data_IF_655266117560
#
_entry.id   IF_655266117560
#
_cell.length_a   1.000
_cell.length_b   1.000
_cell.length_c   1.000
_cell.angle_alpha   90.00
_cell.angle_beta   90.00
_cell.angle_gamma   90.00
#
_symmetry.space_group_name_H-M   'P 1'
#
loop_
_entity.id
_entity.type
_entity.pdbx_description
1 polymer ?
#
# COMPACT_ATOMS: atom_id res chain seq x y z
N UNK A 1 -7.95 -3.09 -18.08
CA UNK A 1 -7.34 -1.75 -19.03
C UNK A 1 -5.96 -2.90 -19.45
N UNK A 2 -5.02 -2.63 -20.40
CA UNK A 2 -4.43 -2.92 -21.15
C UNK A 2 -3.32 -1.89 -20.48
N UNK A 3 -1.83 -2.73 -20.00
CA UNK A 3 -0.59 -2.32 -19.29
C UNK A 3 0.28 -1.55 -19.56
N UNK A 4 0.62 -2.00 -21.48
CA UNK A 4 1.66 -1.58 -22.46
C UNK A 4 1.14 -0.40 -22.25
N UNK A 5 2.46 0.65 -22.79
CA UNK A 5 2.42 2.13 -22.98
C UNK A 5 1.88 2.84 -21.55
N UNK A 6 1.08 2.08 -20.76
CA UNK A 6 0.28 3.27 -20.07
C UNK A 6 1.57 3.66 -18.95
N UNK A 7 1.15 5.44 -18.80
CA UNK A 7 1.79 5.95 -17.79
C UNK A 7 1.66 5.79 -16.26
N UNK A 8 2.68 5.32 -16.06
CA UNK A 8 2.15 5.23 -14.49
C UNK A 8 3.01 5.32 -13.07
N UNK A 9 1.87 6.19 -12.19
CA UNK A 9 2.97 6.85 -10.93
C UNK A 9 2.97 5.44 -10.00
N UNK A 10 4.13 5.50 -9.72
CA UNK A 10 4.39 4.57 -8.28
C UNK A 10 4.38 5.29 -6.71
N UNK A 11 3.97 5.56 -5.70
CA UNK A 11 4.85 6.62 -4.67
C UNK A 11 5.15 5.36 -4.05
N UNK A 12 5.74 5.34 -2.86
CA UNK A 12 6.89 4.76 -2.19
C UNK A 12 7.40 3.21 -2.84
N UNK A 13 8.28 3.72 -3.73
CA UNK A 13 8.98 2.74 -5.08
C UNK A 13 10.03 2.72 -4.45
N UNK A 14 11.10 3.18 -3.60
CA UNK A 14 11.82 3.16 -2.88
C UNK A 14 11.42 1.97 -1.59
N UNK A 15 10.50 1.35 -1.23
CA UNK A 15 10.21 0.55 -0.06
C UNK A 15 10.20 -0.92 -0.94
N UNK A 16 10.33 -2.04 -0.13
CA UNK A 16 10.28 -3.49 -0.79
C UNK A 16 8.84 -3.74 -1.65
N UNK A 17 7.48 -3.08 -1.20
CA UNK A 17 6.75 -3.45 -1.87
C UNK A 17 6.64 -2.62 -3.22
N UNK A 18 6.57 -1.10 -3.12
CA UNK A 18 6.55 -0.45 -4.41
C UNK A 18 7.49 -1.29 -5.15
N UNK A 19 9.09 -1.35 -4.73
CA UNK A 19 9.67 -1.78 -5.90
C UNK A 19 9.48 -2.64 -6.58
N UNK A 20 9.22 -3.72 -5.88
CA UNK A 20 8.73 -5.11 -6.27
C UNK A 20 7.70 -4.96 -7.96
N UNK A 21 6.43 -3.88 -7.36
CA UNK A 21 5.27 -3.10 -8.20
C UNK A 21 6.11 -2.10 -9.81
N UNK A 22 7.11 -1.08 -9.34
CA UNK A 22 7.79 -0.30 -10.14
C UNK A 22 8.27 -1.65 -11.19
N UNK A 23 8.91 -2.49 -10.74
CA UNK A 23 9.43 -3.80 -11.55
C UNK A 23 8.51 -4.61 -12.69
N UNK A 24 7.54 -4.88 -12.25
CA UNK A 24 6.32 -6.04 -12.68
C UNK A 24 5.67 -5.05 -13.79
N UNK A 25 5.64 -3.39 -13.33
CA UNK A 25 4.77 -2.99 -14.33
C UNK A 25 5.90 -2.38 -15.29
N UNK A 26 6.96 -2.53 -15.24
CA UNK A 26 8.48 -2.39 -16.15
C UNK A 26 8.27 -3.09 -17.02
N UNK A 27 8.44 -4.46 -16.69
CA UNK A 27 7.97 -5.68 -17.68
C UNK A 27 7.54 -5.93 -17.97
N UNK A 28 5.67 -5.07 -17.95
CA UNK A 28 4.83 -5.48 -18.37
C UNK A 28 4.98 -3.85 -19.80
N UNK A 29 6.16 -3.49 -19.45
CA UNK A 29 5.81 -2.26 -20.82
C UNK A 29 5.30 -0.94 -20.15
N UNK A 30 5.07 -0.76 -19.45
CA UNK A 30 4.79 0.20 -18.47
C UNK A 30 5.78 1.33 -18.72
N UNK A 31 5.03 3.11 -18.79
CA UNK A 31 5.66 4.09 -18.55
C UNK A 31 5.76 4.60 -17.41
N UNK A 32 7.04 4.56 -16.65
CA UNK A 32 7.23 4.68 -15.10
C UNK A 32 7.84 6.11 -14.43
N UNK A 33 6.91 6.61 -13.84
CA UNK A 33 7.01 7.87 -12.64
C UNK A 33 7.01 6.77 -11.67
N UNK A 34 8.58 6.96 -10.78
CA UNK A 34 8.06 6.34 -9.38
C UNK A 34 8.73 7.74 -8.31
N UNK A 35 8.08 7.80 -7.16
CA UNK A 35 8.33 8.48 -6.33
C UNK A 35 8.81 7.94 -5.30
N UNK A 36 9.63 8.66 -4.12
CA UNK A 36 10.44 8.57 -2.82
C UNK A 36 11.09 9.81 -2.43
N UNK A 37 11.67 9.30 -0.81
CA UNK A 37 11.78 10.59 -0.23
C UNK A 37 13.53 10.42 -0.57
N UNK A 38 13.76 9.36 -0.24
CA UNK A 38 15.27 8.90 -0.58
C UNK A 38 15.70 9.22 -1.64
N UNK A 39 16.44 9.92 -2.41
CA UNK A 39 16.85 10.66 -3.56
C UNK A 39 17.68 9.42 -3.89
N UNK A 40 19.35 9.58 -3.72
CA UNK A 40 19.77 7.98 -4.39
C UNK A 40 19.50 6.60 -3.89
N UNK A 41 18.57 6.23 -3.63
CA UNK A 41 18.17 5.13 -3.79
C UNK A 41 16.80 5.03 -4.92
N UNK A 42 16.00 6.54 -5.37
CA UNK A 42 15.06 6.53 -6.31
C UNK A 42 16.10 6.75 -7.54
N UNK A 43 17.38 6.99 -7.35
CA UNK A 43 18.10 6.98 -8.56
C UNK A 43 18.56 5.77 -9.42
N UNK A 44 18.85 4.97 -8.25
CA UNK A 44 19.36 3.42 -7.96
C UNK A 44 18.01 2.52 -9.03
N UNK A 45 16.64 2.64 -8.56
CA UNK A 45 15.58 2.30 -8.94
C UNK A 45 15.66 2.33 -10.01
N UNK A 46 15.50 3.84 -10.88
CA UNK A 46 14.89 4.50 -12.05
C UNK A 46 16.60 3.72 -12.90
N UNK A 47 17.60 3.92 -12.54
CA UNK A 47 18.65 2.83 -13.34
C UNK A 47 18.68 1.54 -13.59
N UNK A 48 17.73 1.04 -12.53
CA UNK A 48 17.38 -0.64 -12.74
C UNK A 48 16.03 -0.73 -13.91
N UNK A 49 14.99 -0.14 -13.58
CA UNK A 49 13.88 -0.20 -14.72
C UNK A 49 14.06 0.35 -15.85
N UNK A 50 15.53 0.98 -16.17
CA UNK A 50 15.85 1.32 -17.65
C UNK A 50 15.27 2.90 -17.85
N UNK A 51 15.61 3.05 -19.51
CA UNK A 51 15.09 4.21 -20.06
C UNK A 51 13.48 4.77 -19.78
N UNK A 52 12.46 3.79 -19.49
CA UNK A 52 11.21 4.25 -19.74
C UNK A 52 10.87 4.57 -18.25
N UNK A 53 12.25 4.09 -17.04
CA UNK A 53 11.27 5.27 -15.97
C UNK A 53 11.92 6.68 -15.33
N UNK A 54 11.02 7.42 -14.73
CA UNK A 54 12.39 8.19 -13.99
C UNK A 54 11.46 8.35 -12.71
N UNK A 55 12.37 9.34 -11.83
CA UNK A 55 12.75 9.36 -10.28
C UNK A 55 12.02 11.19 -10.39
N UNK A 56 10.97 11.00 -9.47
CA UNK A 56 10.30 12.61 -8.56
C UNK A 56 10.45 12.27 -7.05
N UNK A 57 11.28 13.21 -6.51
CA UNK A 57 11.61 13.00 -5.37
C UNK A 57 10.75 13.83 -4.82
N UNK A 58 9.13 13.73 -3.76
CA UNK A 58 8.91 13.95 -2.81
C UNK A 58 8.25 13.67 -1.78
N UNK A 59 8.16 14.51 -0.55
CA UNK A 59 7.37 14.24 1.19
C UNK A 59 5.86 14.33 0.45
N UNK A 60 5.36 13.20 0.76
CA UNK A 60 3.61 13.11 0.61
C UNK A 60 3.02 13.38 1.93
N UNK A 61 4.24 13.95 3.19
CA UNK A 61 3.39 14.56 3.88
C UNK A 61 3.15 16.32 3.93
N UNK A 62 3.65 16.38 3.09
CA UNK A 62 3.60 18.14 2.12
C UNK A 62 2.91 18.17 1.12
N UNK A 63 1.19 19.02 1.31
CA UNK A 63 0.47 19.07 0.50
C UNK A 63 1.00 19.38 -0.78
N UNK A 64 1.77 20.29 -0.65
CA UNK A 64 2.05 21.22 -1.60
C UNK A 64 3.12 20.14 -2.94
N UNK A 65 4.04 19.70 -2.09
CA UNK A 65 4.81 18.64 -2.81
C UNK A 65 4.00 17.71 -3.57
N UNK A 66 2.92 17.30 -2.94
CA UNK A 66 2.01 15.92 -3.99
C UNK A 66 1.40 16.84 -4.85
N UNK A 67 0.45 18.22 -4.71
CA UNK A 67 0.49 19.01 -5.66
C UNK A 67 1.31 19.13 -7.24
N UNK A 68 2.84 19.14 -6.59
CA UNK A 68 3.75 19.58 -7.70
C UNK A 68 4.13 18.15 -8.26
N UNK A 69 4.37 17.06 -7.54
CA UNK A 69 4.50 15.80 -7.97
C UNK A 69 3.26 15.11 -9.08
N UNK A 70 1.82 15.32 -8.83
CA UNK A 70 1.02 15.27 -9.58
C UNK A 70 1.09 16.14 -11.06
N UNK A 71 1.80 17.53 -11.03
CA UNK A 71 1.54 18.29 -11.82
C UNK A 71 3.17 17.42 -12.95
N UNK A 72 3.93 17.24 -12.33
CA UNK A 72 5.37 16.80 -12.74
C UNK A 72 5.28 15.63 -13.33
N UNK A 73 4.11 14.70 -12.68
CA UNK A 73 4.13 13.06 -13.17
C UNK A 73 3.00 13.24 -14.27
N UNK A 74 2.25 13.96 -14.55
CA UNK A 74 1.49 14.17 -15.55
C UNK A 74 2.22 14.23 -17.10
N UNK A 75 0.99 13.40 -18.25
CA UNK A 75 0.02 12.57 -17.81
C UNK A 75 0.00 11.70 -16.99
N UNK A 76 -1.05 10.87 -16.20
CA UNK A 76 -1.03 9.46 -15.35
C UNK A 76 -2.11 9.06 -15.93
N UNK A 77 -1.75 7.71 -15.98
CA UNK A 77 -3.29 6.73 -17.04
C UNK A 77 -3.09 5.89 -15.28
N UNK A 78 -1.90 5.37 -14.64
CA UNK A 78 -2.39 4.71 -13.24
C UNK A 78 -1.78 5.42 -12.17
N UNK A 79 -2.72 5.57 -11.06
CA UNK A 79 -1.98 5.44 -9.69
C UNK A 79 -1.70 4.22 -9.27
N UNK A 80 -0.73 4.05 -8.35
CA UNK A 80 0.07 3.43 -7.15
C UNK A 80 -0.20 4.19 -6.14
N UNK A 81 -0.73 4.56 -5.45
CA UNK A 81 -0.69 4.88 -4.25
C UNK A 81 -0.45 3.91 -2.94
N UNK A 82 1.06 3.42 -2.90
CA UNK A 82 1.91 2.65 -2.28
C UNK A 82 2.26 3.04 -1.42
N UNK A 83 2.81 4.52 -1.20
CA UNK A 83 3.29 5.14 -0.12
C UNK A 83 2.73 4.76 1.58
N UNK A 84 3.36 4.51 2.40
CA UNK A 84 2.91 4.34 3.62
C UNK A 84 3.86 3.74 4.62
N UNK A 85 3.24 4.41 6.15
CA UNK A 85 4.28 3.99 7.17
C UNK A 85 3.52 3.01 8.60
N UNK A 86 3.88 2.33 9.15
CA UNK A 86 3.97 1.77 10.55
C UNK A 86 3.45 2.65 11.46
N UNK A 87 2.71 2.19 12.04
CA UNK A 87 2.80 2.77 13.44
C UNK A 87 1.98 1.52 14.21
N UNK A 88 3.40 1.17 14.85
CA UNK A 88 2.81 -0.15 15.85
C UNK A 88 2.29 0.20 17.46
N UNK A 89 2.87 0.99 17.21
CA UNK A 89 2.61 1.49 19.22
C UNK A 89 1.49 1.59 19.14
N UNK A 90 1.17 1.42 20.73
CA UNK A 90 -0.11 1.63 21.42
C UNK A 90 -1.01 3.44 21.32
N UNK A 91 -1.72 3.77 21.52
CA UNK A 91 -2.52 4.80 21.12
C UNK A 91 -2.09 5.67 21.91
N UNK A 92 -1.80 5.01 23.35
CA UNK A 92 -1.52 5.86 24.45
C UNK A 92 0.12 6.50 24.93
N UNK A 93 0.85 5.90 23.56
CA UNK A 93 2.19 6.25 23.64
C UNK A 93 2.77 6.78 22.42
N UNK A 94 1.65 7.11 21.76
CA UNK A 94 1.91 7.57 20.23
C UNK A 94 1.79 9.50 20.91
N UNK A 95 2.48 10.42 19.96
CA UNK A 95 2.57 11.98 20.09
C UNK A 95 0.94 12.10 18.81
N UNK A 96 0.44 13.50 19.39
CA UNK A 96 -0.26 13.88 18.26
C UNK A 96 0.82 14.05 16.88
N UNK A 97 1.82 14.25 16.68
CA UNK A 97 2.37 14.48 15.46
C UNK A 97 3.09 13.29 14.85
N UNK A 98 2.69 12.02 15.53
CA UNK A 98 2.65 10.66 15.06
C UNK A 98 1.51 10.29 14.15
N UNK A 99 0.48 10.61 15.42
CA UNK A 99 -0.65 10.43 14.69
C UNK A 99 -1.22 11.37 13.87
N UNK A 100 -1.17 12.42 13.34
CA UNK A 100 -1.10 13.39 11.90
C UNK A 100 -0.19 12.85 10.94
N UNK A 101 1.12 12.09 11.06
CA UNK A 101 1.97 11.85 9.84
C UNK A 101 1.41 10.16 9.55
N UNK A 102 1.12 9.45 10.25
CA UNK A 102 0.73 8.69 9.79
C UNK A 102 -0.95 8.85 8.96
N UNK A 103 -1.56 9.75 9.83
CA UNK A 103 -2.97 10.06 8.70
C UNK A 103 -2.33 10.58 7.71
N UNK A 104 -1.78 11.04 7.54
CA UNK A 104 -1.03 12.52 6.49
C UNK A 104 -0.56 11.19 5.50
N UNK A 105 -0.18 10.28 5.77
CA UNK A 105 0.87 9.56 4.95
C UNK A 105 0.32 8.53 3.88
N UNK A 106 -0.59 7.41 4.96
CA UNK A 106 -1.61 6.62 4.71
C UNK A 106 -2.60 6.93 4.19
N UNK A 107 -3.14 7.79 4.52
CA UNK A 107 -4.53 8.18 4.02
C UNK A 107 -5.28 9.45 3.10
N UNK A 108 -4.60 10.59 4.08
CA UNK A 108 -4.87 11.77 3.28
C UNK A 108 -4.04 12.03 1.68
N UNK A 109 -3.08 11.63 1.92
CA UNK A 109 -2.06 11.90 0.59
C UNK A 109 -2.42 10.55 -0.22
N UNK A 110 -2.69 9.75 -0.28
CA UNK A 110 -3.70 8.66 -0.95
C UNK A 110 -4.54 9.13 -2.18
N UNK A 111 -5.68 9.76 -0.98
CA UNK A 111 -7.01 10.91 -1.19
C UNK A 111 -6.77 12.45 -2.12
N UNK A 112 -5.68 12.42 -1.59
CA UNK A 112 -5.70 13.91 -2.41
C UNK A 112 -4.60 13.64 -4.07
N UNK A 113 -3.85 12.57 -4.55
CA UNK A 113 -3.31 12.41 -5.32
C UNK A 113 -4.45 11.43 -5.90
N UNK A 114 -5.60 10.72 -6.06
CA UNK A 114 -6.31 10.47 -6.64
C UNK A 114 -7.13 11.60 -6.84
N UNK A 115 -7.61 12.61 -5.76
CA UNK A 115 -8.94 13.71 -6.30
C UNK A 115 -7.93 14.44 -7.74
N UNK A 116 -6.47 14.42 -7.71
CA UNK A 116 -5.52 15.39 -8.43
C UNK A 116 -5.94 14.18 -10.24
N UNK A 117 -5.28 13.15 -9.96
CA UNK A 117 -5.56 11.81 -11.00
C UNK A 117 -6.78 12.31 -11.64
N UNK A 118 -8.10 12.08 -10.87
CA UNK A 118 -9.19 12.52 -11.34
C UNK A 118 -9.73 12.61 -12.82
N UNK A 119 -9.69 14.24 -12.89
CA UNK A 119 -10.21 14.68 -13.67
C UNK A 119 -9.62 14.49 -15.15
N UNK A 120 -8.41 14.38 -15.67
CA UNK A 120 -7.84 14.29 -16.52
C UNK A 120 -8.15 12.92 -17.19
N UNK A 121 -8.18 11.74 -16.12
CA UNK A 121 -8.36 10.51 -16.41
C UNK A 121 -9.90 10.23 -16.58
N UNK A 122 -10.89 11.33 -15.89
CA UNK A 122 -12.45 11.02 -16.49
C UNK A 122 -12.78 11.85 -18.09
N UNK A 123 -11.76 13.21 -18.10
CA UNK A 123 -11.86 13.32 -19.53
C UNK A 123 -11.56 12.17 -20.37
N UNK A 124 -10.38 11.69 -20.26
CA UNK A 124 -10.05 10.64 -21.45
C UNK A 124 -11.20 9.34 -21.53
N UNK A 125 -12.19 9.33 -20.62
CA UNK A 125 -12.85 7.93 -20.23
C UNK A 125 -12.18 6.59 -19.99
N UNK A 126 -10.85 7.09 -19.50
CA UNK A 126 -9.95 6.32 -19.42
C UNK A 126 -8.70 6.20 -17.96
N UNK A 127 -8.11 5.49 -16.75
CA UNK A 127 -7.78 5.37 -16.29
C UNK A 127 -8.08 4.28 -15.01
N UNK A 128 -6.95 3.83 -14.08
CA UNK A 128 -6.90 3.04 -12.70
C UNK A 128 -6.60 3.85 -11.83
N UNK A 129 -6.91 3.96 -10.43
CA UNK A 129 -6.27 3.90 -9.20
C UNK A 129 -6.75 2.81 -8.32
N UNK A 130 -5.13 2.74 -7.73
CA UNK A 130 -4.87 1.54 -7.15
C UNK A 130 -4.54 1.74 -5.82
N UNK A 131 -4.88 1.66 -4.49
CA UNK A 131 -4.95 2.08 -3.58
C UNK A 131 -4.21 0.93 -3.05
N UNK A 132 -3.16 0.76 -2.05
CA UNK A 132 -2.23 -0.52 -1.15
C UNK A 132 -2.51 0.11 0.04
N UNK A 133 -3.49 -0.88 0.86
CA UNK A 133 -3.86 -0.83 1.65
C UNK A 133 -3.21 -1.89 2.60
N UNK A 134 -3.43 -2.95 3.57
CA UNK A 134 -3.27 -3.88 4.19
C UNK A 134 -4.31 -4.88 4.83
N UNK A 135 -3.53 -5.99 4.99
CA UNK A 135 -4.82 -7.41 6.27
C UNK A 135 -5.28 -5.94 7.17
N UNK A 136 -4.59 -5.54 7.85
CA UNK A 136 -5.21 -4.50 8.98
C UNK A 136 -6.06 -3.69 8.01
N UNK A 137 -6.42 -3.43 7.08
CA UNK A 137 -7.89 -2.79 6.36
C UNK A 137 -9.10 -3.49 6.49
N UNK A 138 -9.35 -4.85 6.31
CA UNK A 138 -10.01 -5.27 6.42
C UNK A 138 -10.46 -6.07 7.58
N UNK A 139 -9.32 -6.71 8.54
CA UNK A 139 -9.91 -6.63 10.13
C UNK A 139 -8.72 -6.18 11.24
N UNK A 140 -9.50 -5.73 12.54
CA UNK A 140 -8.48 -5.27 13.41
C UNK A 140 -8.14 -6.91 14.30
N UNK A 141 -6.56 -6.76 14.30
CA UNK A 141 -6.18 -8.02 15.20
C UNK A 141 -4.69 -7.32 16.13
N UNK A 142 -4.51 -7.75 17.05
CA UNK A 142 -3.35 -7.42 17.69
C UNK A 142 -2.14 -7.29 17.19
N UNK A 143 -1.43 -6.08 17.32
CA UNK A 143 -0.13 -5.88 16.46
C UNK A 143 -0.37 -5.13 15.41
N UNK A 144 -1.08 -4.78 14.94
CA UNK A 144 -1.07 -3.66 13.85
C UNK A 144 -0.88 -2.24 14.15
N UNK A 145 -1.46 -1.93 15.80
CA UNK A 145 -1.22 -0.61 15.87
C UNK A 145 -2.91 0.21 15.41
N UNK A 146 -3.44 0.89 16.53
CA UNK A 146 -4.62 1.42 16.21
C UNK A 146 -4.62 2.51 15.40
N UNK A 147 -4.28 3.45 15.33
CA UNK A 147 -4.20 4.75 13.67
C UNK A 147 -3.79 3.86 12.69
N UNK A 148 -2.46 3.13 12.59
CA UNK A 148 -2.27 2.16 11.26
C UNK A 148 -3.51 1.48 10.91
N UNK A 149 -4.47 0.59 11.47
CA UNK A 149 -5.52 -0.07 11.39
C UNK A 149 -6.74 1.20 10.92
N UNK A 150 -6.89 2.14 11.61
CA UNK A 150 -7.70 2.92 11.79
C UNK A 150 -7.73 3.44 9.93
N UNK A 151 -6.23 3.75 9.52
CA UNK A 151 -5.94 4.32 8.21
C UNK A 151 -6.20 3.22 6.93
N UNK A 152 -5.94 2.35 7.42
CA UNK A 152 -5.96 1.09 6.42
C UNK A 152 -7.48 1.29 6.36
N UNK A 153 -8.44 1.07 7.13
CA UNK A 153 -10.12 0.84 6.95
C UNK A 153 -10.47 2.44 6.15
N UNK A 154 -9.97 3.07 6.73
CA UNK A 154 -10.14 4.41 5.78
C UNK A 154 -10.06 4.53 4.17
N UNK A 155 -8.33 4.16 4.18
CA UNK A 155 -8.24 3.67 2.59
C UNK A 155 -8.76 2.76 1.56
N UNK A 156 -9.73 1.98 3.15
CA UNK A 156 -10.53 0.50 1.71
C UNK A 156 -11.61 1.55 1.60
N UNK A 157 -12.35 2.33 2.75
CA UNK A 157 -13.60 2.94 2.28
C UNK A 157 -13.66 4.20 1.56
N UNK A 158 -12.72 4.76 1.39
CA UNK A 158 -12.32 5.70 0.16
C UNK A 158 -11.92 4.92 -1.02
N UNK A 159 -11.29 3.70 -1.31
CA UNK A 159 -11.88 2.71 -2.43
C UNK A 159 -12.90 2.47 -2.70
N UNK A 160 -13.65 1.93 -2.24
CA UNK A 160 -15.16 1.56 -2.38
C UNK A 160 -16.40 2.78 -2.50
N UNK A 161 -15.74 4.11 -1.79
CA UNK A 161 -16.93 5.23 -2.34
C UNK A 161 -16.32 5.62 -3.34
N UNK A 162 -15.02 6.07 -3.80
CA UNK A 162 -14.30 6.24 -5.07
C UNK A 162 -15.40 5.15 -6.48
N UNK A 163 -14.85 4.20 -6.07
CA UNK A 163 -15.57 3.19 -7.10
C UNK A 163 -17.01 3.28 -7.35
N UNK A 164 -17.51 3.68 -6.89
CA UNK A 164 -18.85 3.85 -6.86
C UNK A 164 -19.45 5.09 -7.35
N UNK A 165 -18.66 6.15 -7.22
CA UNK A 165 -18.64 7.42 -8.00
C UNK A 165 -18.05 7.66 -9.10
N UNK A 166 -17.50 6.43 -9.22
CA UNK A 166 -16.72 6.32 -10.69
C UNK A 166 -17.30 5.54 -11.41
N UNK A 167 -18.37 5.14 -11.26
CA UNK A 167 -19.07 3.88 -12.17
C UNK A 167 -19.64 4.95 -13.63
N UNK A 168 -19.74 4.00 -14.52
CA UNK A 168 -19.90 4.31 -16.13
C UNK A 168 -18.80 5.12 -16.89
N UNK A 169 -17.87 5.62 -16.35
CA UNK A 169 -16.68 6.91 -16.30
C UNK A 169 -15.74 6.16 -16.85
N UNK A 170 -15.30 4.80 -16.97
CA UNK A 170 -14.09 4.32 -17.53
C UNK A 170 -12.77 4.15 -16.86
N UNK A 171 -12.94 5.11 -15.76
CA UNK A 171 -11.75 4.82 -14.49
C UNK A 171 -12.35 3.93 -13.26
N UNK A 172 -10.80 3.05 -13.44
CA UNK A 172 -11.45 2.01 -12.09
C UNK A 172 -10.44 1.81 -11.10
N UNK A 173 -10.90 1.11 -10.03
CA UNK A 173 -10.45 1.58 -8.80
C UNK A 173 -10.18 0.37 -8.10
N UNK A 174 -9.00 0.08 -7.64
CA UNK A 174 -8.73 -1.39 -6.81
C UNK A 174 -7.81 -1.00 -5.77
N UNK A 175 -8.53 -2.48 -4.77
CA UNK A 175 -7.62 -2.00 -3.19
C UNK A 175 -7.18 -2.88 -3.40
N UNK A 176 -5.31 -3.06 -2.90
CA UNK A 176 -5.01 -4.36 -2.58
C UNK A 176 -4.89 -4.72 -1.01
N UNK A 177 -5.23 -5.46 -0.69
CA UNK A 177 -5.03 -6.03 0.96
C UNK A 177 -3.54 -7.21 0.86
N UNK A 178 -2.21 -6.69 1.00
CA UNK A 178 -1.09 -7.50 1.22
C UNK A 178 -1.64 -8.21 2.98
N UNK A 179 -1.14 -9.06 2.75
CA UNK A 179 -0.64 -10.02 4.28
C UNK A 179 0.50 -9.73 4.76
N UNK A 180 0.77 -10.69 5.63
CA UNK A 180 2.25 -10.76 6.37
C UNK A 180 2.91 -10.83 5.10
N UNK A 181 4.43 -10.27 4.81
CA UNK A 181 5.32 -10.37 3.79
C UNK A 181 6.54 -10.30 3.72
N UNK A 182 7.21 -11.80 3.57
CA UNK A 182 8.63 -11.72 3.65
C UNK A 182 9.55 -10.92 2.98
N UNK A 183 10.57 -10.77 3.60
CA UNK A 183 11.38 -9.70 2.60
C UNK A 183 11.79 -8.20 2.45
N UNK A 184 10.22 -7.68 3.00
CA UNK A 184 10.27 -6.68 2.64
C UNK A 184 9.10 -6.63 4.18
N UNK A 185 8.99 -4.41 3.86
CA UNK A 185 8.30 -4.12 4.59
C UNK A 185 8.19 -4.75 6.56
N UNK A 186 7.02 -3.57 7.03
CA UNK A 186 7.39 -4.01 9.06
C UNK A 186 8.25 -5.30 9.31
N UNK A 187 7.16 -6.75 8.80
CA UNK A 187 7.61 -7.70 9.68
C UNK A 187 9.26 -7.86 9.06
N UNK A 188 9.66 -7.47 7.94
CA UNK A 188 10.98 -7.75 7.58
C UNK A 188 11.78 -7.83 8.31
N UNK A 189 11.65 -5.65 8.16
CA UNK A 189 12.26 -4.96 9.04
C UNK A 189 12.64 -5.61 10.87
N UNK A 190 11.79 -6.03 11.80
CA UNK A 190 11.83 -6.73 12.70
C UNK A 190 12.18 -8.15 13.29
N UNK A 191 12.74 -8.63 11.93
CA UNK A 191 13.31 -10.19 11.93
C UNK A 191 12.01 -11.54 13.07
N UNK A 192 11.05 -10.71 13.03
CA UNK A 192 10.07 -11.57 14.28
C UNK A 192 9.60 -12.53 13.49
N UNK A 193 9.62 -13.80 13.28
CA UNK A 193 9.03 -14.95 13.31
C UNK A 193 7.32 -15.03 13.32
N UNK A 194 6.53 -15.68 12.27
CA UNK A 194 5.21 -15.41 12.65
C UNK A 194 5.17 -17.13 13.13
N UNK A 195 4.09 -17.45 13.86
CA UNK A 195 3.50 -18.19 14.67
C UNK A 195 2.97 -19.31 13.28
N UNK A 196 3.55 -20.65 13.36
CA UNK A 196 3.74 -21.86 12.45
C UNK A 196 1.83 -21.69 12.26
N UNK A 197 1.64 -21.76 10.66
CA UNK A 197 0.61 -21.95 9.58
C UNK A 197 0.50 -20.73 9.35
N UNK A 198 0.98 -19.33 10.35
CA UNK A 198 0.80 -18.34 8.90
C UNK A 198 1.74 -18.08 7.89
N UNK A 199 1.27 -18.63 7.01
CA UNK A 199 2.14 -18.42 5.67
C UNK A 199 2.17 -16.70 5.51
N UNK A 200 3.73 -16.58 4.54
CA UNK A 200 3.65 -15.19 3.95
C UNK A 200 3.66 -14.69 2.68
N UNK A 201 3.22 -14.05 1.84
CA UNK A 201 3.74 -13.62 0.74
C UNK A 201 4.71 -12.88 0.09
N UNK A 202 5.40 -12.97 -0.62
CA UNK A 202 6.61 -11.81 -1.03
C UNK A 202 6.01 -10.51 -1.79
N UNK A 203 6.71 -9.82 -1.89
CA UNK A 203 6.43 -8.69 -2.47
C UNK A 203 6.15 -8.67 -4.11
N UNK A 204 6.82 -9.34 -4.42
CA UNK A 204 6.47 -10.25 -6.14
C UNK A 204 4.67 -10.62 -6.25
N UNK A 205 4.38 -11.48 -5.17
CA UNK A 205 2.94 -11.55 -5.06
C UNK A 205 1.85 -10.75 -5.21
N UNK A 206 2.60 -9.65 -4.28
CA UNK A 206 1.53 -8.14 -4.42
C UNK A 206 1.87 -7.14 -5.79
N UNK A 207 3.21 -7.45 -6.25
CA UNK A 207 3.26 -6.57 -7.81
C UNK A 207 2.07 -7.85 -8.79
N UNK A 208 2.10 -8.78 -8.73
CA UNK A 208 1.41 -9.27 -9.71
C UNK A 208 0.10 -9.55 -9.41
N UNK A 209 -0.63 -8.97 -8.48
CA UNK A 209 -1.64 -8.69 -7.65
C UNK A 209 -2.15 -7.59 -8.37
N UNK A 210 -1.67 -6.71 -8.19
CA UNK A 210 -1.74 -5.28 -9.08
C UNK A 210 -1.99 -5.45 -10.34
N UNK A 211 -0.96 -5.54 -10.79
CA UNK A 211 -1.10 -5.77 -12.65
C UNK A 211 -2.16 -6.31 -13.13
N UNK A 212 -2.86 -7.57 -11.86
CA UNK A 212 -4.16 -8.40 -12.76
C UNK A 212 -5.00 -7.57 -12.24
N UNK A 213 -5.42 -6.46 -11.09
CA UNK A 213 -6.19 -5.73 -10.54
C UNK A 213 -6.45 -4.54 -11.53
N UNK A 214 -5.20 -4.43 -11.96
CA UNK A 214 -6.08 -3.41 -13.07
C UNK A 214 -5.89 -4.00 -14.47
N UNK A 215 -5.70 -4.97 -14.63
CA UNK A 215 -6.00 -5.48 -16.03
C UNK A 215 -7.51 -6.32 -15.93
N UNK A 216 -8.18 -6.57 -14.86
CA UNK A 216 -9.47 -7.09 -14.87
C UNK A 216 -10.22 -6.59 -13.86
N UNK A 217 -9.98 -5.10 -13.79
CA UNK A 217 -10.86 -4.07 -12.81
C UNK A 217 -11.56 -4.53 -11.72
N UNK A 218 -10.65 -5.35 -10.89
CA UNK A 218 -10.91 -6.14 -9.59
C UNK A 218 -10.83 -4.95 -8.70
N UNK A 219 -11.99 -4.84 -7.99
CA UNK A 219 -12.43 -3.76 -6.72
C UNK A 219 -11.36 -4.44 -5.73
N UNK A 220 -11.37 -5.28 -5.12
CA UNK A 220 -10.50 -5.75 -3.98
C UNK A 220 -10.11 -7.11 -4.37
N UNK A 221 -8.04 -6.90 -3.54
CA UNK A 221 -7.59 -8.38 -3.74
C UNK A 221 -6.71 -8.41 -2.48
N UNK A 222 -6.93 -9.82 -2.04
CA UNK A 222 -6.54 -10.27 -0.54
C UNK A 222 -5.37 -10.99 -1.17
N UNK A 223 -3.50 -10.52 -0.65
CA UNK A 223 -2.91 -11.22 -0.71
C UNK A 223 -2.31 -11.75 0.07
N UNK A 224 -2.51 -13.10 0.46
CA UNK A 224 -2.04 -13.56 1.55
C UNK A 224 -2.38 -14.94 1.05
N UNK A 225 -1.57 -16.23 2.42
CA UNK A 225 -1.81 -17.38 2.22
C UNK A 225 -3.06 -17.53 2.70
N UNK A 226 -3.80 -18.86 2.26
CA UNK A 226 -5.34 -19.37 1.92
C UNK A 226 -5.85 -19.54 3.46
N UNK A 227 -4.76 -19.70 4.63
CA UNK A 227 -5.25 -19.64 5.79
C UNK A 227 -5.41 -18.36 6.51
N UNK A 228 -4.76 -17.86 5.94
CA UNK A 228 -5.10 -15.82 6.65
C UNK A 228 -6.24 -15.58 5.52
N UNK A 229 -6.42 -16.00 4.26
CA UNK A 229 -7.67 -15.46 4.01
C UNK A 229 -8.72 -15.85 4.45
N UNK A 230 -9.12 -17.11 5.04
CA UNK A 230 -9.85 -17.43 5.75
C UNK A 230 -10.55 -16.84 6.63
N UNK A 231 -9.00 -16.86 7.86
CA UNK A 231 -9.41 -15.73 8.68
C UNK A 231 -9.86 -14.55 8.67
N UNK A 232 -9.20 -13.42 7.87
CA UNK A 232 -9.94 -12.61 7.50
C UNK A 232 -11.07 -12.07 6.72
N UNK A 233 -11.68 -13.38 6.64
CA UNK A 233 -12.75 -13.53 5.55
C UNK A 233 -14.02 -13.49 6.57
N UNK A 234 -13.51 -15.10 7.57
CA UNK A 234 -13.94 -14.89 9.36
C UNK A 234 -14.47 -13.55 9.94
N UNK A 235 -12.92 -12.96 10.13
CA UNK A 235 -12.97 -11.50 10.71
C UNK A 235 -13.75 -10.39 10.20
N UNK A 236 -13.92 -10.05 9.06
CA UNK A 236 -14.86 -9.40 8.37
C UNK A 236 -16.58 -9.70 8.80
N UNK A 237 -16.78 -10.72 8.96
CA UNK A 237 -18.29 -10.98 9.52
C UNK A 237 -18.57 -11.34 11.26
N UNK A 238 -17.29 -11.60 11.73
CA UNK A 238 -17.32 -11.40 13.41
C UNK A 238 -16.00 -10.71 13.54
N UNK A 239 -15.53 -9.46 13.50
CA UNK A 239 -14.51 -8.57 14.03
C UNK A 239 -14.38 -9.22 15.69
N UNK A 240 -15.04 -9.31 16.59
CA UNK A 240 -15.44 -9.15 17.98
C UNK A 240 -14.44 -11.03 18.25
N UNK A 241 -14.94 -11.77 17.50
CA UNK A 241 -14.41 -13.07 17.63
C UNK A 241 -13.16 -13.15 16.98
N UNK A 242 -12.51 -12.88 15.86
CA UNK A 242 -11.55 -12.83 15.33
C UNK A 242 -10.31 -12.16 16.25
N UNK A 243 -10.41 -11.18 17.26
CA UNK A 243 -9.80 -10.43 18.04
C UNK A 243 -9.58 -11.58 19.57
N UNK A 244 -10.55 -11.95 19.77
CA UNK A 244 -10.06 -13.46 20.87
C UNK A 244 -9.40 -14.29 20.32
N UNK A 245 -9.36 -14.91 18.95
CA UNK A 245 -8.52 -15.63 18.28
C UNK A 245 -7.22 -15.62 18.34
N UNK A 246 -7.27 -14.62 17.62
CA UNK A 246 -5.93 -13.57 17.42
C UNK A 246 -4.85 -13.31 19.06
N UNK A 247 -5.56 -12.72 19.69
CA UNK A 247 -5.26 -13.40 21.07
C UNK A 247 -4.30 -14.62 21.78
N UNK A 248 -5.62 -15.16 21.45
CA UNK A 248 -5.13 -17.27 21.76
C UNK A 248 -3.91 -17.72 21.19
N UNK A 249 -4.12 -17.19 20.07
CA UNK A 249 -3.04 -17.88 18.77
C UNK A 249 -1.41 -16.83 19.24
N UNK A 250 -1.58 -15.79 19.78
CA UNK A 250 -0.31 -15.43 20.39
C UNK A 250 0.22 -14.20 19.57
N UNK A 251 -0.56 -13.83 18.76
CA UNK A 251 -0.49 -12.89 18.07
C UNK A 251 0.10 -11.71 18.29
N UNK A 252 -0.19 -10.76 19.94
CA UNK A 252 -0.17 -10.24 20.49
C UNK A 252 1.78 -9.99 20.75
N UNK A 253 2.22 -11.18 20.80
CA UNK A 253 3.63 -11.78 21.49
C UNK A 253 4.45 -11.05 19.82
N UNK A 254 3.51 -11.06 19.05
CA UNK A 254 4.50 -10.51 17.60
C UNK A 254 5.03 -9.02 17.52
N UNK A 255 4.14 -8.28 18.46
CA UNK A 255 3.93 -6.99 18.38
C UNK A 255 4.91 -6.54 19.76
N UNK A 256 5.25 -7.57 20.72
CA UNK A 256 5.92 -7.27 21.81
C UNK A 256 7.25 -7.29 20.90
N UNK A 257 7.50 -8.34 20.35
CA UNK A 257 8.85 -8.83 19.72
C UNK A 257 9.12 -7.15 18.76
N UNK A 258 7.99 -6.70 18.20
CA UNK A 258 8.34 -5.36 16.86
C UNK A 258 8.61 -4.22 18.16
N UNK A 259 8.10 -4.25 19.30
CA UNK A 259 8.24 -3.10 19.85
C UNK A 259 9.37 -2.73 20.54
N UNK A 260 10.29 -4.06 21.12
CA UNK A 260 11.61 -4.26 21.23
C UNK A 260 12.46 -3.66 20.78
N UNK A 261 13.34 -2.92 20.96
CA UNK A 261 14.68 -2.48 20.54
C UNK A 261 15.80 -3.50 20.20
N UNK A 262 15.86 -3.88 19.05
CA UNK A 262 16.68 -4.71 18.19
C UNK A 262 17.79 -4.82 19.09
N UNK A 263 18.39 -5.46 19.91
CA UNK A 263 20.06 -5.69 20.21
C UNK A 263 20.55 -5.55 18.74
N UNK A 264 21.84 -4.43 18.51
CA UNK A 264 22.47 -4.84 17.48
C UNK A 264 23.46 -6.21 17.70
N UNK A 265 23.14 -6.72 16.32
CA UNK A 265 23.98 -8.01 16.37
C UNK A 265 25.35 -7.68 16.11
N UNK A 266 26.38 -7.94 17.20
CA UNK A 266 27.48 -7.51 16.75
C UNK A 266 28.86 -8.35 15.93
#
# INVERSE_FOLDING_TARGET
MRLNDKRVLVTGATGGIGHAIARELAARGCVLTVTGRRELELRRLVSELGPSARGLTADLTNLQEVRDLMTRAAPVDVLIANAGIGVPEDLGMLSDDEIEKAIRINLFAPAALARAALPPMKQRGEGHIVFISSGAGLVATPGNGTVYTATKFGLRGLGLALRQELHGTGVGVSTIFPGPIRDAGMLADTGVALPRGFGTSSPQDVARAVAQAIERDRPETTVASTGVRVLVGVGVLAPVLIGRLARLAGVGRVREAMLSPSQPTR
#
